data_IF_546485952468
#
_entry.id   IF_546485952468
#
_cell.length_a   1.000
_cell.length_b   1.000
_cell.length_c   1.000
_cell.angle_alpha   90.00
_cell.angle_beta   90.00
_cell.angle_gamma   90.00
#
_symmetry.space_group_name_H-M   'P 1'
#
loop_
_entity.id
_entity.type
_entity.pdbx_description
1 polymer ?
#
# COMPACT_ATOMS: atom_id res chain seq x y z
N UNK A 1 -14.20 2.07 20.83
CA UNK A 1 -14.17 3.45 21.31
C UNK A 1 -14.27 4.47 20.20
N UNK A 2 -15.42 4.45 19.34
CA UNK A 2 -15.74 5.14 18.37
C UNK A 2 -16.62 6.85 19.72
N UNK A 3 -17.26 6.36 19.81
CA UNK A 3 -17.96 7.66 21.38
C UNK A 3 -16.91 8.41 22.17
N UNK A 4 -15.70 7.62 22.39
CA UNK A 4 -14.61 8.29 23.54
C UNK A 4 -13.73 9.07 23.32
N UNK A 5 -13.36 8.65 21.97
CA UNK A 5 -12.39 9.10 20.87
C UNK A 5 -13.00 9.74 19.92
N UNK A 6 -14.44 10.05 19.80
CA UNK A 6 -14.51 11.05 19.15
C UNK A 6 -14.39 10.87 17.43
N UNK A 7 -13.91 9.59 16.88
CA UNK A 7 -13.34 9.27 15.80
C UNK A 7 -14.83 8.74 14.89
N UNK A 8 -14.38 9.26 14.01
CA UNK A 8 -15.50 9.24 12.45
C UNK A 8 -14.82 7.79 12.07
N UNK A 9 -15.44 7.09 12.39
CA UNK A 9 -15.78 5.44 11.75
C UNK A 9 -16.23 4.85 10.67
N UNK A 10 -17.40 6.08 10.20
CA UNK A 10 -17.70 5.81 8.62
C UNK A 10 -16.79 6.36 7.63
N UNK A 11 -16.00 6.96 7.83
CA UNK A 11 -14.85 8.09 6.79
C UNK A 11 -13.29 7.08 7.60
N UNK A 12 -12.82 6.04 7.23
CA UNK A 12 -11.76 5.14 8.13
C UNK A 12 -10.90 5.62 6.58
N UNK A 13 -9.59 6.23 6.97
CA UNK A 13 -8.37 6.03 5.53
C UNK A 13 -7.19 5.49 6.37
N UNK A 14 -6.69 4.85 5.36
CA UNK A 14 -5.10 3.94 6.10
C UNK A 14 -4.04 4.47 4.87
N UNK A 15 -2.71 4.73 5.48
CA UNK A 15 -1.47 5.29 5.03
C UNK A 15 -0.64 3.95 5.40
N UNK A 16 0.32 3.64 4.17
CA UNK A 16 1.58 2.86 4.52
C UNK A 16 2.66 2.95 3.63
N UNK A 17 3.64 2.71 3.77
CA UNK A 17 4.38 3.37 3.41
C UNK A 17 5.51 2.55 3.53
N UNK A 18 6.35 2.24 2.76
CA UNK A 18 7.69 0.94 2.25
C UNK A 18 7.19 -0.57 2.33
N UNK A 19 7.63 -1.40 3.32
CA UNK A 19 7.08 -2.81 3.52
C UNK A 19 5.20 -2.17 4.50
N UNK A 20 5.24 -1.11 5.17
CA UNK A 20 4.12 -1.40 5.55
C UNK A 20 3.14 -0.67 4.68
N UNK A 21 3.26 -0.19 3.09
CA UNK A 21 2.73 -0.03 2.13
C UNK A 21 2.39 -1.58 1.74
N UNK A 22 3.31 -3.02 1.56
CA UNK A 22 2.36 -4.45 1.72
C UNK A 22 1.79 -4.48 2.23
N UNK A 23 1.57 -4.08 4.18
CA UNK A 23 1.09 -4.62 4.52
C UNK A 23 -0.57 -4.32 4.40
N UNK A 24 -0.24 -2.85 4.10
CA UNK A 24 -2.03 -1.91 4.08
C UNK A 24 -2.56 -2.72 2.58
N UNK A 25 -1.80 -2.57 1.76
CA UNK A 25 -2.37 -3.67 0.40
C UNK A 25 -3.10 -4.83 0.60
N UNK A 26 -2.33 -5.49 1.53
CA UNK A 26 -2.82 -7.03 1.52
C UNK A 26 -3.60 -7.19 2.62
N UNK A 27 -3.98 -5.93 3.56
CA UNK A 27 -5.33 -5.74 4.44
C UNK A 27 -6.52 -5.31 3.80
N UNK A 28 -5.97 -4.32 2.86
CA UNK A 28 -7.01 -3.82 2.22
C UNK A 28 -7.33 -5.32 0.96
N UNK A 29 -6.81 -5.98 0.95
CA UNK A 29 -7.31 -6.98 0.15
C UNK A 29 -8.05 -8.05 0.84
N UNK A 30 -7.61 -8.40 2.11
CA UNK A 30 -8.41 -9.15 3.15
C UNK A 30 -9.88 -8.32 3.08
N UNK A 31 -10.38 -6.98 3.80
CA UNK A 31 -11.23 -6.45 3.83
C UNK A 31 -12.29 -6.46 2.39
N UNK A 32 -12.08 -6.84 1.64
CA UNK A 32 -12.53 -6.58 0.41
C UNK A 32 -12.62 -7.93 -0.52
N UNK A 33 -12.20 -8.76 -0.27
CA UNK A 33 -12.02 -10.15 -0.75
C UNK A 33 -12.32 -11.06 0.05
N UNK A 34 -13.44 -11.81 0.24
CA UNK A 34 -13.85 -12.85 1.20
C UNK A 34 -13.03 -14.22 1.11
N UNK A 35 -12.61 -14.70 0.14
CA UNK A 35 -11.95 -15.75 -0.40
C UNK A 35 -10.75 -16.07 -0.03
N UNK A 36 -10.02 -14.36 -0.34
CA UNK A 36 -8.39 -14.45 0.00
C UNK A 36 -7.89 -14.25 1.91
N UNK A 37 -9.38 -13.43 2.50
CA UNK A 37 -9.52 -13.36 4.09
C UNK A 37 -9.72 -14.67 5.11
N UNK A 38 -10.33 -15.80 4.11
CA UNK A 38 -10.87 -17.36 4.79
C UNK A 38 -9.03 -17.85 4.90
N UNK A 39 -7.91 -17.55 4.57
CA UNK A 39 -6.81 -17.52 4.17
C UNK A 39 -5.69 -17.22 5.69
N UNK A 40 -6.67 -16.19 5.98
CA UNK A 40 -5.80 -15.81 7.45
C UNK A 40 -6.86 -16.19 9.25
N UNK A 41 -6.71 -15.94 10.31
CA UNK A 41 -6.98 -16.79 11.06
C UNK A 41 -7.96 -15.66 11.94
N UNK A 42 -7.12 -14.14 11.87
CA UNK A 42 -8.16 -13.35 12.18
C UNK A 42 -9.26 -13.05 11.30
N UNK A 43 -10.18 -12.11 11.99
CA UNK A 43 -11.59 -11.37 11.42
C UNK A 43 -11.50 -9.94 11.10
N UNK A 44 -11.73 -10.14 9.35
CA UNK A 44 -11.97 -8.46 9.46
C UNK A 44 -13.46 -7.80 9.95
N UNK A 45 -13.52 -6.62 10.01
CA UNK A 45 -14.99 -6.00 10.89
C UNK A 45 -15.93 -6.61 9.57
N UNK A 46 -17.50 -7.09 10.06
CA UNK A 46 -18.29 -6.89 8.72
C UNK A 46 -18.84 -5.78 8.07
N UNK A 47 -18.50 -6.10 7.01
CA UNK A 47 -18.50 -4.94 5.52
C UNK A 47 -17.42 -3.80 5.74
N UNK A 48 -16.47 -3.85 6.94
CA UNK A 48 -15.44 -2.86 6.62
C UNK A 48 -14.72 -2.60 5.19
N UNK A 49 -14.94 -1.80 5.11
CA UNK A 49 -13.70 -1.39 3.89
C UNK A 49 -13.30 0.21 3.95
N UNK A 50 -11.77 0.21 3.90
CA UNK A 50 -11.49 1.73 4.09
C UNK A 50 -12.04 2.97 3.05
N UNK A 51 -12.37 3.90 3.38
CA UNK A 51 -12.67 4.95 2.15
C UNK A 51 -12.21 5.03 0.81
N UNK A 52 -10.55 4.99 1.45
CA UNK A 52 -9.48 5.20 0.56
C UNK A 52 -8.50 4.88 1.25
N UNK A 53 -7.02 4.17 0.69
CA UNK A 53 -5.65 3.94 1.43
C UNK A 53 -4.69 4.62 0.20
N UNK A 54 -3.82 4.90 1.08
CA UNK A 54 -2.53 5.84 0.84
C UNK A 54 -0.81 4.90 0.58
N UNK A 55 -0.66 4.49 -0.68
CA UNK A 55 0.15 3.50 -0.62
C UNK A 55 2.22 4.10 -1.17
N UNK A 56 2.59 4.43 -0.11
CA UNK A 56 4.17 5.20 -0.35
C UNK A 56 4.81 4.74 -0.91
N UNK A 57 5.79 4.75 -1.67
CA UNK A 57 7.18 3.85 -1.90
C UNK A 57 7.06 2.56 -1.49
N UNK A 58 5.75 1.75 -1.75
CA UNK A 58 5.71 0.57 -0.95
C UNK A 58 6.25 -0.60 -1.76
N UNK A 59 6.37 -1.66 -1.18
CA UNK A 59 6.54 -3.10 -2.11
C UNK A 59 5.52 -3.70 -1.99
N UNK A 60 5.24 -4.20 -3.56
CA UNK A 60 3.77 -5.06 -3.64
C UNK A 60 3.88 -6.47 -4.38
N UNK A 61 5.10 -6.20 -4.95
CA UNK A 61 5.55 -7.80 -6.01
C UNK A 61 6.77 -8.22 -5.55
N UNK A 62 6.76 -9.01 -4.66
CA UNK A 62 8.00 -9.88 -3.92
C UNK A 62 8.76 -10.68 -5.17
N UNK A 63 8.19 -11.26 -5.73
CA UNK A 63 8.92 -11.77 -7.55
C UNK A 63 10.03 -10.50 -7.67
N UNK A 64 9.78 -9.51 -7.93
CA UNK A 64 10.58 -8.57 -8.89
C UNK A 64 11.70 -8.22 -8.01
N UNK A 65 11.83 -8.20 -6.48
CA UNK A 65 13.53 -8.01 -5.62
C UNK A 65 13.91 -9.03 -5.79
N UNK A 66 15.50 -8.85 -6.16
CA UNK A 66 16.28 -10.00 -6.49
C UNK A 66 17.48 -9.97 -5.44
N UNK A 67 18.08 -10.73 -4.85
CA UNK A 67 19.05 -11.30 -4.37
C UNK A 67 18.91 -12.03 -3.03
N UNK A 68 20.26 -12.25 -2.73
CA UNK A 68 19.92 -13.85 -1.31
C UNK A 68 20.17 -13.10 -0.17
N UNK A 69 20.42 -11.63 -0.06
CA UNK A 69 20.24 -10.96 1.37
C UNK A 69 18.68 -10.60 1.31
N UNK A 70 17.41 -10.57 0.48
CA UNK A 70 16.28 -10.78 0.37
C UNK A 70 15.53 -12.16 0.59
N UNK A 71 16.26 -12.93 0.14
CA UNK A 71 15.95 -14.75 0.36
C UNK A 71 16.13 -15.15 1.86
N UNK A 72 17.16 -14.41 2.81
CA UNK A 72 17.67 -14.57 3.94
C UNK A 72 16.28 -13.86 4.93
N UNK A 73 16.21 -13.04 4.31
CA UNK A 73 14.99 -11.83 4.77
C UNK A 73 13.80 -12.61 4.94
N UNK A 74 13.19 -13.28 4.05
CA UNK A 74 12.04 -13.77 3.65
C UNK A 74 11.93 -14.92 4.40
N UNK A 75 13.19 -15.43 4.52
CA UNK A 75 13.37 -16.91 5.46
C UNK A 75 13.21 -16.85 6.65
N UNK A 76 13.31 -15.53 7.78
CA UNK A 76 13.51 -15.45 8.79
C UNK A 76 12.01 -14.81 8.93
N UNK A 77 11.23 -14.03 7.96
CA UNK A 77 10.43 -13.79 8.67
C UNK A 77 9.33 -14.45 7.92
N UNK A 78 9.44 -15.21 7.34
CA UNK A 78 7.91 -16.70 7.44
C UNK A 78 8.01 -17.62 7.58
N UNK A 79 7.24 -18.42 7.80
CA UNK A 79 7.21 -19.36 8.39
C UNK A 79 7.96 -20.57 8.39
N UNK A 80 7.11 -20.80 6.58
CA UNK A 80 7.94 -21.32 5.80
C UNK A 80 8.94 -21.54 4.77
N UNK A 81 9.62 -20.69 5.43
CA UNK A 81 10.72 -20.17 5.19
C UNK A 81 10.85 -19.24 3.27
N UNK A 82 9.72 -18.74 3.01
CA UNK A 82 9.94 -18.10 1.99
C UNK A 82 8.75 -19.17 0.85
N UNK A 83 8.19 -20.26 0.75
CA UNK A 83 7.66 -20.58 -0.33
C UNK A 83 6.87 -19.92 -1.52
N UNK A 84 6.57 -20.64 -2.54
CA UNK A 84 5.90 -19.95 -3.52
C UNK A 84 4.57 -19.69 -3.24
N UNK A 85 3.96 -20.81 -2.41
CA UNK A 85 2.45 -20.41 -1.75
C UNK A 85 2.67 -18.77 -0.41
N UNK A 86 3.25 -19.13 0.55
CA UNK A 86 3.49 -17.57 1.21
C UNK A 86 3.86 -16.36 0.17
N UNK A 87 4.57 -16.86 -0.57
CA UNK A 87 5.60 -15.36 -1.30
C UNK A 87 3.80 -15.01 -2.15
N UNK A 88 3.07 -16.10 -2.73
CA UNK A 88 2.08 -15.56 -3.46
C UNK A 88 0.97 -14.98 -2.38
N UNK A 89 0.64 -15.74 -1.47
CA UNK A 89 -0.22 -15.17 0.32
C UNK A 89 0.66 -13.75 0.23
N UNK A 90 1.56 -13.48 0.28
CA UNK A 90 2.24 -12.34 0.45
C UNK A 90 2.17 -10.94 -0.26
N UNK A 91 1.94 -11.44 -1.90
CA UNK A 91 1.84 -10.56 -3.04
C UNK A 91 0.24 -9.81 -3.38
N UNK A 92 0.12 -8.46 -2.78
CA UNK A 92 -1.21 -8.05 -3.14
C UNK A 92 -1.42 -8.11 -4.36
N UNK A 93 -1.02 -7.96 -5.06
CA UNK A 93 -1.02 -8.07 -6.63
C UNK A 93 -2.54 -8.88 -7.28
N UNK A 94 -2.13 -10.44 -6.57
CA UNK A 94 -2.52 -11.97 -6.85
C UNK A 94 -3.91 -11.95 -6.35
N UNK A 95 -4.61 -10.42 -5.44
CA UNK A 95 -5.64 -10.91 -4.55
C UNK A 95 -6.70 -9.39 -4.42
N UNK A 96 -6.06 -8.72 -5.04
CA UNK A 96 -6.85 -7.20 -5.90
C UNK A 96 -7.94 -7.67 -6.42
N UNK A 97 -9.42 -7.17 -6.33
CA UNK A 97 -10.70 -7.16 -7.37
C UNK A 97 -10.92 -5.45 -7.11
N UNK A 98 -12.16 -5.68 -8.09
CA UNK A 98 -12.90 -4.71 -8.45
C UNK A 98 -13.49 -3.85 -7.17
N UNK A 99 -13.53 -4.07 -6.06
CA UNK A 99 -14.44 -3.99 -4.91
C UNK A 99 -12.98 -3.62 -4.03
N UNK A 100 -11.52 -3.52 -4.22
CA UNK A 100 -10.88 -2.93 -3.71
C UNK A 100 -10.97 -0.88 -3.26
N UNK A 101 -10.41 -0.57 -2.45
CA UNK A 101 -10.76 1.08 -1.97
C UNK A 101 -9.77 1.80 -2.90
N UNK A 102 -10.41 3.05 -2.98
CA UNK A 102 -9.23 3.84 -3.93
C UNK A 102 -8.14 4.16 -3.50
N UNK A 103 -6.76 4.04 -4.40
CA UNK A 103 -5.27 4.03 -3.76
C UNK A 103 -5.00 5.65 -4.55
N UNK A 104 -4.33 6.24 -3.44
CA UNK A 104 -3.47 6.94 -3.56
C UNK A 104 -1.75 6.20 -3.82
N UNK A 105 -1.54 6.19 -4.73
CA UNK A 105 -0.14 5.60 -4.72
C UNK A 105 0.74 6.58 -5.56
N UNK A 106 2.20 6.40 -4.56
CA UNK A 106 3.49 7.68 -5.00
C UNK A 106 4.53 6.91 -4.77
N UNK A 107 5.76 7.12 -5.34
CA UNK A 107 6.69 6.90 -5.85
C UNK A 107 7.45 8.50 -5.98
N UNK A 108 8.92 8.85 -5.89
CA UNK A 108 9.65 9.63 -5.73
C UNK A 108 10.97 9.22 -6.59
N UNK A 109 11.74 10.30 -6.95
CA UNK A 109 13.00 10.19 -8.02
C UNK A 109 14.17 9.23 -7.32
N UNK A 110 14.18 9.43 -6.01
CA UNK A 110 15.20 8.59 -5.33
C UNK A 110 14.47 7.32 -4.67
N UNK A 111 13.56 6.79 -4.77
CA UNK A 111 12.97 5.73 -4.48
C UNK A 111 13.39 4.47 -5.33
N UNK A 112 14.14 3.91 -4.26
CA UNK A 112 14.91 2.10 -5.16
C UNK A 112 13.79 1.48 -5.09
N UNK A 113 12.86 1.53 -4.77
CA UNK A 113 11.32 0.78 -5.27
C UNK A 113 10.31 1.17 -6.17
N UNK A 114 10.83 2.39 -7.29
CA UNK A 114 10.24 3.05 -8.17
C UNK A 114 9.51 2.50 -9.24
N UNK A 115 10.22 1.07 -9.50
CA UNK A 115 9.50 -0.09 -10.24
C UNK A 115 7.95 -0.52 -9.98
N UNK A 116 7.99 -0.72 -8.21
CA UNK A 116 7.09 -1.44 -7.66
C UNK A 116 5.67 -0.88 -7.56
N UNK A 117 5.99 0.78 -7.66
CA UNK A 117 4.47 1.80 -8.16
C UNK A 117 4.22 1.49 -9.53
N UNK A 118 5.04 1.65 -10.19
CA UNK A 118 4.83 0.69 -11.16
C UNK A 118 3.70 -0.03 -12.08
N UNK A 119 4.11 -0.95 -11.29
CA UNK A 119 3.58 -1.95 -11.83
C UNK A 119 2.25 -2.32 -10.69
N UNK A 120 2.14 -1.70 -9.82
CA UNK A 120 1.37 -1.68 -8.60
C UNK A 120 -0.38 -0.61 -9.62
N UNK A 121 0.53 -0.05 -10.25
CA UNK A 121 -0.39 1.41 -11.01
C UNK A 121 -1.00 0.03 -12.26
N UNK A 122 -0.49 -0.92 -12.34
CA UNK A 122 -0.97 -1.72 -13.84
C UNK A 122 -1.95 -2.58 -13.29
N UNK A 123 -1.69 -3.02 -12.27
CA UNK A 123 -2.61 -4.14 -11.46
C UNK A 123 -3.94 -3.19 -11.17
N UNK A 124 -3.98 -2.03 -10.78
CA UNK A 124 -4.99 -1.06 -10.26
C UNK A 124 -5.93 -0.83 -11.54
N UNK A 125 -5.07 -0.81 -12.50
CA UNK A 125 -6.01 -0.22 -13.78
C UNK A 125 -6.83 -2.08 -14.31
N UNK A 126 -5.89 -3.15 -14.14
CA UNK A 126 -6.43 -4.38 -15.13
C UNK A 126 -7.48 -4.76 -13.65
N UNK A 127 -7.52 -3.99 -12.84
CA UNK A 127 -8.99 -4.41 -11.68
C UNK A 127 -9.50 -3.26 -11.79
N UNK A 128 -9.61 -2.47 -12.38
CA UNK A 128 -10.53 -1.16 -12.79
C UNK A 128 -10.56 -0.29 -11.75
N UNK A 129 -9.30 -0.86 -10.67
CA UNK A 129 -9.95 0.14 -9.04
C UNK A 129 -9.54 1.60 -9.57
N UNK A 130 -10.18 2.33 -8.93
CA UNK A 130 -9.77 3.82 -8.84
C UNK A 130 -8.45 4.19 -8.15
N UNK A 131 -7.63 5.08 -9.41
CA UNK A 131 -6.48 5.60 -8.12
C UNK A 131 -5.82 6.84 -8.76
N UNK A 132 -4.71 7.19 -7.82
CA UNK A 132 -4.22 8.64 -8.12
C UNK A 132 -2.81 8.23 -7.99
N UNK A 133 -2.19 8.35 -9.18
CA UNK A 133 -0.48 7.84 -9.19
C UNK A 133 0.28 9.06 -9.35
N UNK A 134 1.39 9.65 -7.89
CA UNK A 134 1.78 10.51 -7.86
C UNK A 134 3.33 10.10 -8.03
N UNK A 135 4.03 11.33 -8.94
CA UNK A 135 5.55 10.77 -8.87
C UNK A 135 6.05 12.22 -8.44
N UNK A 136 7.06 12.26 -7.09
CA UNK A 136 7.44 13.48 -6.74
C UNK A 136 9.17 13.46 -7.39
N UNK A 137 9.44 14.78 -7.24
CA UNK A 137 10.67 15.28 -7.68
C UNK A 137 10.62 15.35 -8.90
N UNK A 138 12.40 15.69 -9.87
CA UNK A 138 12.67 15.83 -11.22
C UNK A 138 13.86 15.52 -11.04
N UNK A 139 14.76 15.87 -12.61
CA UNK A 139 16.07 15.81 -12.55
C UNK A 139 17.03 16.82 -11.57
N UNK A 140 16.74 17.46 -11.28
CA UNK A 140 16.81 18.44 -10.22
C UNK A 140 16.30 18.88 -9.18
N UNK A 141 15.42 17.71 -8.65
CA UNK A 141 15.25 17.43 -7.03
C UNK A 141 15.32 16.31 -6.58
N UNK A 142 15.59 15.68 -6.25
CA UNK A 142 16.24 14.30 -5.87
C UNK A 142 15.40 14.11 -4.67
N UNK A 143 14.10 13.21 -4.22
CA UNK A 143 13.74 12.54 -3.00
C UNK A 143 14.01 11.28 -2.93
N UNK A 144 14.18 11.19 -1.74
CA UNK A 144 14.70 9.55 -1.44
C UNK A 144 13.71 8.83 -0.95
N UNK A 145 13.19 7.43 -0.67
CA UNK A 145 12.88 6.53 -0.05
C UNK A 145 12.23 6.98 0.78
N UNK A 146 10.89 6.65 1.11
CA UNK A 146 9.97 7.34 1.98
C UNK A 146 9.99 8.51 2.10
N UNK A 147 10.20 9.75 1.32
CA UNK A 147 10.77 10.93 1.77
C UNK A 147 9.05 12.07 2.51
N UNK A 148 8.44 11.46 2.26
CA UNK A 148 7.53 12.20 2.75
C UNK A 148 6.85 12.15 4.24
N UNK A 149 7.68 11.00 4.56
CA UNK A 149 7.95 11.15 6.49
C UNK A 149 8.77 12.26 7.01
N UNK A 150 9.63 12.95 5.76
CA UNK A 150 10.86 14.13 6.15
C UNK A 150 10.22 15.11 6.16
N UNK A 151 9.82 15.87 7.40
CA UNK A 151 8.43 17.01 7.69
C UNK A 151 9.52 17.78 7.42
N UNK A 152 11.12 17.95 7.59
CA UNK A 152 11.58 19.31 6.59
C UNK A 152 11.85 19.66 5.65
N UNK A 153 11.23 18.66 4.68
CA UNK A 153 10.85 18.80 3.15
C UNK A 153 9.56 19.16 3.21
N UNK A 154 9.89 20.38 2.40
CA UNK A 154 8.76 21.34 1.60
C UNK A 154 7.28 20.01 0.56
N UNK A 155 8.28 19.07 -0.03
CA UNK A 155 7.84 18.55 -0.71
C UNK A 155 7.05 17.63 -0.37
N UNK A 156 7.70 17.16 0.95
CA UNK A 156 6.96 16.23 2.22
C UNK A 156 5.33 16.84 2.18
N UNK A 157 5.52 18.46 2.58
CA UNK A 157 4.19 18.68 3.06
C UNK A 157 3.33 18.58 1.64
N UNK A 158 3.63 19.28 0.58
CA UNK A 158 2.87 19.15 -0.63
C UNK A 158 2.35 17.63 -0.87
N UNK A 159 3.01 16.43 -0.75
CA UNK A 159 2.58 14.93 -0.78
C UNK A 159 1.61 14.65 0.55
N UNK A 160 1.70 14.75 1.47
CA UNK A 160 0.94 14.29 3.11
C UNK A 160 -0.22 15.25 2.59
N UNK A 161 -0.22 16.93 2.15
CA UNK A 161 -1.47 17.58 1.87
C UNK A 161 -2.70 17.07 0.43
N UNK A 162 -1.45 16.76 -0.46
CA UNK A 162 -2.58 15.85 -1.58
C UNK A 162 -2.93 14.44 -1.28
N UNK A 163 -2.30 13.59 -0.12
CA UNK A 163 -2.95 12.55 -0.14
C UNK A 163 -4.36 12.80 0.88
N UNK A 164 -4.27 13.79 1.81
CA UNK A 164 -6.23 14.53 2.37
C UNK A 164 -6.70 14.89 1.68
N UNK A 165 -5.86 15.80 0.46
CA UNK A 165 -7.01 15.73 -0.20
C UNK A 165 -7.72 14.84 -1.04
N UNK A 166 -6.99 13.79 -1.41
CA UNK A 166 -7.76 12.70 -2.53
C UNK A 166 -8.68 12.06 -1.34
N UNK A 167 -8.20 11.56 0.06
CA UNK A 167 -9.10 11.31 1.53
C UNK A 167 -9.94 11.89 1.21
N UNK A 168 -10.62 13.16 1.22
CA UNK A 168 -11.89 14.17 1.14
C UNK A 168 -12.75 14.56 0.01
N UNK A 169 -12.32 14.05 -1.47
CA UNK A 169 -12.91 13.30 -2.16
C UNK A 169 -13.84 12.07 -2.13
N UNK A 170 -12.88 11.45 -1.83
CA UNK A 170 -13.51 9.52 -1.52
C UNK A 170 -14.37 9.52 -0.28
N UNK A 171 -15.06 10.74 0.09
CA UNK A 171 -16.08 10.69 1.23
C UNK A 171 -17.62 10.04 0.62
#
# INVERSE_FOLDING_TARGET
HKKEYQFDTEHIYMVGDSAGGNTLALYAAICTNPEYAENFAFKVPDHFKPKAIALNCGTYNQEMEKGEQKKGLMADYLPEKGTKKEIDLINPMLHLDENYPPVFLMTATGDFLIDQATVMAGTLTKHKVPFLYRFYGDAKTELGHVFHCNIRLKEAGICNDEECEFFRKCQ
#
